data_IF_495195048552
#
_entry.id   IF_495195048552
#
_cell.length_a   1.000
_cell.length_b   1.000
_cell.length_c   1.000
_cell.angle_alpha   90.00
_cell.angle_beta   90.00
_cell.angle_gamma   90.00
#
_symmetry.space_group_name_H-M   'P 1'
#
loop_
_entity.id
_entity.type
_entity.pdbx_description
1 polymer ?
#
# COMPACT_ATOMS: atom_id res chain seq x y z
N UNK A 1 -6.03 -6.24 -23.96
CA UNK A 1 -5.21 -7.26 -24.95
C UNK A 1 -4.76 -8.48 -25.35
N UNK A 2 -5.37 -9.26 -23.88
CA UNK A 2 -4.86 -11.23 -24.29
C UNK A 2 -5.69 -11.63 -24.76
N UNK A 3 -7.27 -10.51 -24.99
CA UNK A 3 -8.33 -11.25 -25.82
C UNK A 3 -8.06 -10.85 -27.52
N UNK A 4 -7.23 -9.87 -28.03
CA UNK A 4 -7.48 -9.84 -29.03
C UNK A 4 -5.34 -9.52 -29.84
N UNK A 5 -4.88 -10.18 -29.25
CA UNK A 5 -3.45 -10.04 -29.26
C UNK A 5 -2.69 -11.26 -28.85
N UNK A 6 -1.48 -11.78 -29.57
CA UNK A 6 -0.79 -12.61 -29.52
C UNK A 6 0.72 -12.25 -29.71
N UNK A 7 1.07 -11.29 -30.19
CA UNK A 7 2.15 -10.41 -30.09
C UNK A 7 2.55 -10.11 -28.88
N UNK A 8 4.35 -10.21 -29.36
CA UNK A 8 4.98 -9.68 -27.87
C UNK A 8 5.14 -8.42 -28.04
N UNK A 9 5.21 -7.58 -29.67
CA UNK A 9 5.04 -6.06 -29.07
C UNK A 9 4.04 -5.27 -28.17
N UNK A 10 2.66 -6.37 -28.11
CA UNK A 10 1.14 -5.56 -27.85
C UNK A 10 1.35 -6.44 -26.19
N UNK A 11 2.10 -7.56 -25.92
CA UNK A 11 2.23 -8.26 -24.51
C UNK A 11 3.14 -7.08 -24.19
N UNK A 12 4.14 -6.43 -24.51
CA UNK A 12 4.81 -5.40 -23.85
C UNK A 12 4.27 -4.23 -23.55
N UNK A 13 3.24 -3.62 -24.56
CA UNK A 13 2.38 -2.33 -24.30
C UNK A 13 1.17 -3.17 -23.20
N UNK A 14 0.82 -4.40 -23.56
CA UNK A 14 0.09 -4.49 -22.30
C UNK A 14 0.65 -4.08 -20.92
N UNK A 15 2.13 -4.51 -20.71
CA UNK A 15 2.85 -4.34 -19.54
C UNK A 15 2.36 -3.01 -18.91
N UNK A 16 2.68 -1.88 -19.80
CA UNK A 16 2.65 -0.35 -19.47
C UNK A 16 1.52 -0.11 -19.25
N UNK A 17 0.49 -0.26 -19.79
CA UNK A 17 -0.91 0.01 -19.11
C UNK A 17 -1.27 -1.10 -17.55
N UNK A 18 -0.97 -2.03 -17.70
CA UNK A 18 -0.82 -2.96 -16.25
C UNK A 18 -0.33 -1.96 -15.26
N UNK A 19 0.66 -1.70 -15.35
CA UNK A 19 1.49 -0.45 -14.43
C UNK A 19 0.92 0.76 -14.26
N UNK A 20 -0.16 1.43 -15.31
CA UNK A 20 -0.80 2.26 -14.91
C UNK A 20 -2.01 1.79 -14.22
N UNK A 21 -2.85 0.81 -14.50
CA UNK A 21 -3.75 -0.17 -13.80
C UNK A 21 -3.45 -0.20 -12.45
N UNK A 22 -2.28 -0.93 -11.96
CA UNK A 22 -1.62 -0.65 -10.29
C UNK A 22 -1.66 0.08 -9.64
N UNK A 23 -1.11 1.61 -10.14
CA UNK A 23 -1.09 2.64 -9.93
C UNK A 23 -2.88 3.33 -9.29
N UNK A 24 -4.00 2.41 -9.91
CA UNK A 24 -4.65 2.65 -9.18
C UNK A 24 -5.49 2.58 -7.55
N UNK A 25 -4.36 1.65 -7.15
CA UNK A 25 -4.57 1.01 -6.15
C UNK A 25 -4.31 2.31 -5.01
N UNK A 26 -3.12 2.92 -5.64
CA UNK A 26 -2.17 3.65 -4.76
C UNK A 26 -3.08 5.06 -4.22
N UNK A 27 -3.67 5.33 -5.65
CA UNK A 27 -5.19 6.47 -5.60
C UNK A 27 -6.33 6.15 -4.77
N UNK A 28 -7.29 5.09 -5.13
CA UNK A 28 -7.79 4.56 -3.65
C UNK A 28 -7.69 4.95 -2.37
N UNK A 29 -6.94 4.30 -1.91
CA UNK A 29 -6.52 4.43 -0.47
C UNK A 29 -5.87 5.65 -0.21
N UNK A 30 -5.28 6.85 -1.55
CA UNK A 30 -5.10 8.17 -1.05
C UNK A 30 -6.71 8.37 -1.06
N UNK A 31 -7.95 8.05 -1.69
CA UNK A 31 -9.55 8.67 -1.47
C UNK A 31 -9.99 8.48 -0.30
N UNK A 32 -9.57 7.09 -0.22
CA UNK A 32 -10.49 6.52 1.23
C UNK A 32 -10.07 7.43 2.18
N UNK A 33 -8.56 7.39 2.94
CA UNK A 33 -8.03 8.06 3.55
C UNK A 33 -8.44 9.12 3.93
N UNK A 34 -8.55 10.37 2.62
CA UNK A 34 -9.08 11.71 3.00
C UNK A 34 -10.68 11.40 3.11
N UNK A 35 -11.01 10.51 3.12
CA UNK A 35 -12.54 10.46 3.81
C UNK A 35 -12.82 10.19 4.98
N UNK A 36 -12.10 9.78 5.91
CA UNK A 36 -12.17 8.51 6.95
C UNK A 36 -11.47 9.49 8.00
N UNK A 37 -11.75 9.57 9.23
CA UNK A 37 -10.69 9.89 10.38
C UNK A 37 -9.60 9.14 10.42
N UNK A 38 -8.86 9.80 11.21
CA UNK A 38 -7.72 8.96 11.18
C UNK A 38 -7.51 7.65 12.59
N UNK A 39 -9.11 7.77 13.04
CA UNK A 39 -9.04 6.81 14.13
C UNK A 39 -9.40 5.50 13.28
N UNK A 40 -9.96 5.63 12.23
CA UNK A 40 -10.47 4.27 11.69
C UNK A 40 -9.45 4.04 10.81
N UNK A 41 -8.15 4.85 10.82
CA UNK A 41 -7.45 3.85 9.56
C UNK A 41 -6.89 2.56 9.50
N UNK A 42 -7.00 1.77 10.54
CA UNK A 42 -6.87 0.57 10.74
C UNK A 42 -7.52 -0.28 10.75
N UNK A 43 -9.16 0.47 10.57
CA UNK A 43 -9.96 -0.89 10.25
C UNK A 43 -10.42 -0.40 8.47
N UNK A 44 -10.47 0.83 7.73
CA UNK A 44 -10.36 1.34 6.28
C UNK A 44 -9.21 0.37 5.76
N UNK A 45 -8.00 0.52 6.44
CA UNK A 45 -6.86 -0.20 5.75
C UNK A 45 -7.07 -1.84 5.35
N UNK A 46 -7.86 -2.69 6.72
CA UNK A 46 -7.78 -3.53 7.06
C UNK A 46 -9.14 -4.16 5.87
N UNK A 47 -10.21 -3.22 5.93
CA UNK A 47 -11.37 -3.58 5.12
C UNK A 47 -10.98 -3.51 3.69
N UNK A 48 -10.14 -2.86 3.47
CA UNK A 48 -9.72 -2.30 2.08
C UNK A 48 -9.05 -3.76 1.49
N UNK A 49 -8.20 -4.19 2.13
CA UNK A 49 -7.04 -5.37 2.41
C UNK A 49 -8.06 -6.74 2.29
N UNK A 50 -8.51 -7.16 2.60
CA UNK A 50 -9.32 -7.97 3.13
C UNK A 50 -10.64 -7.96 1.57
N UNK A 51 -11.48 -6.99 1.16
CA UNK A 51 -11.60 -7.11 0.10
C UNK A 51 -10.97 -7.37 -1.48
N UNK A 52 -9.75 -7.02 -1.45
CA UNK A 52 -8.85 -7.18 -3.00
C UNK A 52 -8.77 -8.55 -2.41
N UNK A 53 -8.38 -9.22 -0.98
CA UNK A 53 -8.02 -10.81 -0.95
C UNK A 53 -9.23 -11.65 -1.38
N UNK A 54 -10.39 -10.77 -0.78
CA UNK A 54 -12.08 -11.59 -0.82
C UNK A 54 -12.63 -11.81 -2.32
N UNK A 55 -12.09 -10.82 -3.40
CA UNK A 55 -11.84 -10.39 -5.01
C UNK A 55 -11.01 -11.36 -5.67
N UNK A 56 -9.65 -11.71 -5.16
CA UNK A 56 -9.02 -12.88 -5.47
C UNK A 56 -9.66 -14.01 -5.26
N UNK A 57 -9.91 -14.22 -4.21
CA UNK A 57 -10.78 -15.67 -3.98
C UNK A 57 -11.47 -16.50 -5.14
N UNK A 58 -12.80 -15.22 -4.91
CA UNK A 58 -13.99 -15.20 -5.44
C UNK A 58 -13.29 -15.72 -7.22
N UNK A 59 -12.68 -14.48 -7.57
CA UNK A 59 -12.08 -14.95 -8.85
C UNK A 59 -11.49 -16.15 -9.44
N UNK A 60 -10.60 -17.07 -7.72
CA UNK A 60 -9.39 -17.80 -8.15
C UNK A 60 -10.89 -19.04 -8.57
N UNK A 61 -11.99 -18.92 -7.27
CA UNK A 61 -12.84 -20.31 -6.99
C UNK A 61 -13.94 -20.20 -8.48
N UNK A 62 -14.05 -18.95 -9.18
CA UNK A 62 -15.01 -18.81 -10.17
C UNK A 62 -14.19 -19.52 -11.21
N UNK A 63 -13.07 -18.97 -11.57
CA UNK A 63 -12.20 -19.33 -12.77
C UNK A 63 -11.71 -20.95 -12.33
N UNK A 64 -11.82 -21.82 -11.56
CA UNK A 64 -11.43 -22.77 -11.42
C UNK A 64 -12.52 -23.74 -11.57
N UNK A 65 -13.79 -23.08 -11.26
CA UNK A 65 -15.07 -24.53 -11.46
C UNK A 65 -15.33 -23.71 -13.00
N UNK A 66 -15.41 -22.96 -13.57
CA UNK A 66 -15.81 -22.42 -15.08
C UNK A 66 -14.96 -23.61 -15.77
N UNK A 67 -13.18 -23.71 -15.63
CA UNK A 67 -12.71 -24.22 -16.34
C UNK A 67 -12.81 -25.72 -16.25
N UNK A 68 -13.23 -26.19 -14.95
CA UNK A 68 -13.27 -27.78 -14.39
C UNK A 68 -14.39 -28.53 -14.93
N UNK A 69 -15.53 -27.34 -15.23
CA UNK A 69 -16.58 -27.61 -15.97
C UNK A 69 -16.48 -27.85 -17.44
N UNK A 70 -15.93 -27.66 -17.57
CA UNK A 70 -15.84 -26.98 -19.36
C UNK A 70 -16.91 -26.47 -19.86
N UNK A 71 -17.34 -25.30 -19.24
CA UNK A 71 -18.20 -24.38 -19.07
C UNK A 71 -17.50 -22.63 -20.20
N UNK A 72 -16.03 -22.81 -19.69
CA UNK A 72 -15.57 -21.98 -20.23
C UNK A 72 -14.16 -21.75 -20.41
N UNK A 73 -13.05 -21.52 -21.82
CA UNK A 73 -12.06 -21.46 -21.59
C UNK A 73 -10.43 -20.26 -21.18
N UNK A 74 -9.57 -19.99 -21.38
CA UNK A 74 -9.11 -19.00 -20.88
C UNK A 74 -9.56 -17.57 -21.21
N UNK A 75 -9.95 -18.05 -23.02
CA UNK A 75 -10.21 -16.53 -23.55
C UNK A 75 -11.44 -15.99 -23.10
N UNK A 76 -12.04 -17.30 -22.61
CA UNK A 76 -13.75 -16.59 -21.96
C UNK A 76 -13.66 -16.02 -20.61
N UNK A 77 -12.42 -16.70 -19.47
CA UNK A 77 -11.94 -15.54 -18.27
C UNK A 77 -11.63 -14.17 -18.81
N UNK A 78 -10.91 -14.25 -19.50
CA UNK A 78 -10.38 -12.80 -19.85
C UNK A 78 -11.94 -12.24 -20.38
N UNK A 79 -12.44 -12.64 -21.19
CA UNK A 79 -14.03 -11.50 -21.19
C UNK A 79 -14.88 -11.31 -19.66
N UNK A 80 -14.50 -12.16 -18.85
CA UNK A 80 -15.33 -11.88 -17.48
C UNK A 80 -14.19 -10.76 -16.90
N UNK A 81 -12.98 -10.84 -16.91
CA UNK A 81 -12.06 -10.28 -16.26
C UNK A 81 -12.40 -8.90 -16.84
N UNK A 82 -12.51 -8.60 -18.27
CA UNK A 82 -12.92 -7.28 -18.86
C UNK A 82 -14.21 -6.59 -18.17
N UNK A 83 -15.24 -7.65 -17.96
CA UNK A 83 -16.51 -7.12 -17.88
C UNK A 83 -16.62 -7.04 -16.36
N UNK A 84 -16.20 -7.44 -15.59
CA UNK A 84 -16.26 -6.61 -14.00
C UNK A 84 -15.01 -5.96 -13.96
N UNK A 85 -13.95 -5.37 -14.45
CA UNK A 85 -12.99 -3.93 -14.68
C UNK A 85 -14.42 -2.80 -15.21
N UNK A 86 -14.89 -3.01 -16.62
CA UNK A 86 -16.10 -2.10 -16.69
C UNK A 86 -16.85 -1.64 -15.81
N UNK A 87 -17.48 -2.83 -15.27
CA UNK A 87 -18.11 -2.58 -14.11
C UNK A 87 -17.42 -1.85 -12.63
N UNK A 88 -16.45 -2.22 -12.21
CA UNK A 88 -16.21 -1.58 -11.20
C UNK A 88 -15.65 -0.21 -11.80
N UNK A 89 -15.27 0.43 -12.70
CA UNK A 89 -15.36 1.76 -13.33
C UNK A 89 -16.97 2.24 -13.42
N UNK A 90 -17.76 1.87 -13.71
CA UNK A 90 -18.75 2.72 -13.65
C UNK A 90 -19.02 3.04 -12.01
N UNK A 91 -18.71 2.00 -11.19
CA UNK A 91 -19.10 1.89 -9.43
C UNK A 91 -18.40 2.95 -8.95
N UNK A 92 -16.70 3.11 -9.37
CA UNK A 92 -15.88 4.19 -9.11
C UNK A 92 -16.80 5.49 -9.39
N UNK A 93 -17.47 6.01 -10.43
CA UNK A 93 -17.99 7.08 -10.54
C UNK A 93 -19.01 7.51 -9.33
N UNK A 94 -19.78 6.40 -9.06
CA UNK A 94 -20.63 6.35 -7.60
C UNK A 94 -20.02 6.92 -6.70
N UNK A 95 -18.51 7.12 -5.92
CA UNK A 95 -18.14 7.19 -4.99
C UNK A 95 -17.86 9.11 -4.76
N UNK A 96 -18.54 8.79 -3.20
CA UNK A 96 -18.62 9.99 -2.86
C UNK A 96 -17.52 11.28 -3.39
N UNK A 97 -17.90 12.44 -3.64
CA UNK A 97 -16.81 13.69 -3.89
C UNK A 97 -15.64 13.65 -2.43
N UNK A 98 -14.67 13.50 -2.47
CA UNK A 98 -13.42 14.16 -1.70
C UNK A 98 -13.50 15.85 -1.67
N UNK A 99 -13.81 17.03 -1.00
CA UNK A 99 -14.27 18.52 -0.92
C UNK A 99 -12.60 18.77 -1.05
N UNK A 100 -11.59 17.89 -1.01
CA UNK A 100 -9.94 18.96 -1.30
C UNK A 100 -9.45 18.45 -1.86
N UNK A 101 -9.05 18.70 -3.08
CA UNK A 101 -7.87 18.68 -3.75
C UNK A 101 -6.53 18.57 -3.52
N UNK A 102 -5.81 17.56 -3.12
CA UNK A 102 -4.69 17.79 -2.21
C UNK A 102 -3.58 18.32 -2.66
N UNK A 103 -3.08 18.60 -3.75
CA UNK A 103 -2.05 19.68 -4.70
C UNK A 103 -2.23 20.34 -5.29
N UNK A 104 -3.34 20.30 -6.23
CA UNK A 104 -3.71 21.33 -7.27
C UNK A 104 -5.03 22.83 -7.35
N UNK A 105 -5.38 22.32 -6.33
CA UNK A 105 -7.32 22.69 -6.34
C UNK A 105 -7.37 23.14 -4.70
N UNK A 106 -6.50 23.71 -3.93
CA UNK A 106 -6.61 24.61 -2.94
C UNK A 106 -7.74 25.22 -2.51
N UNK A 107 -8.70 25.45 -2.05
CA UNK A 107 -9.40 26.76 -1.32
C UNK A 107 -8.92 27.40 -0.19
N UNK A 108 -8.12 28.43 -0.32
CA UNK A 108 -7.27 29.75 0.41
C UNK A 108 -8.30 29.95 1.86
N UNK A 109 -8.07 29.13 3.20
CA UNK A 109 -9.33 29.23 4.18
C UNK A 109 -9.02 30.93 4.32
N UNK A 110 -10.24 31.84 3.96
CA UNK A 110 -10.10 33.09 4.58
C UNK A 110 -10.36 33.49 6.26
N UNK A 111 -9.64 33.10 7.15
CA UNK A 111 -10.13 33.34 8.54
C UNK A 111 -10.56 34.45 9.06
N UNK A 112 -11.86 34.45 8.90
CA UNK A 112 -12.67 35.26 9.59
C UNK A 112 -12.27 35.73 11.15
N UNK A 113 -11.59 36.70 11.43
CA UNK A 113 -11.29 37.14 13.03
C UNK A 113 -12.16 38.17 13.08
N UNK A 114 -12.90 37.53 14.20
CA UNK A 114 -13.95 38.62 14.83
C UNK A 114 -13.68 40.37 14.87
N UNK A 115 -14.25 41.09 14.12
CA UNK A 115 -13.75 43.31 14.26
C UNK A 115 -13.64 43.22 16.11
N UNK A 116 -12.49 43.60 16.86
CA UNK A 116 -12.78 44.29 18.17
C UNK A 116 -13.38 45.66 17.88
N UNK A 117 -14.53 45.87 18.48
CA UNK A 117 -14.89 47.39 18.82
C UNK A 117 -14.32 48.94 19.14
N UNK A 118 -14.54 49.53 17.81
CA UNK A 118 -13.41 51.13 18.32
C UNK A 118 -14.33 51.42 19.50
N UNK A 119 -13.54 52.50 19.83
CA UNK A 119 -13.95 53.45 20.69
C UNK A 119 -14.24 54.44 20.64
N UNK A 120 -15.29 55.33 20.57
CA UNK A 120 -15.65 57.10 20.24
C UNK A 120 -14.71 57.56 20.57
N UNK A 121 -14.65 58.71 19.44
CA UNK A 121 -14.16 59.99 19.71
C UNK A 121 -15.39 61.16 18.71
N UNK A 122 -16.31 61.21 19.12
CA UNK A 122 -16.73 63.06 19.30
C UNK A 122 -16.90 63.99 17.83
N UNK A 123 -17.89 63.89 17.58
CA UNK A 123 -18.56 65.06 16.61
C UNK A 123 -19.06 66.21 17.33
N UNK A 124 -18.36 67.47 16.81
CA UNK A 124 -18.49 68.98 16.82
C UNK A 124 -19.16 69.63 15.51
N UNK A 125 -20.24 69.74 15.04
CA UNK A 125 -19.85 70.64 13.88
C UNK A 125 -21.81 70.73 13.19
N UNK A 126 -22.66 71.31 13.42
CA UNK A 126 -23.85 71.42 12.71
C UNK A 126 -24.30 72.15 11.18
N UNK A 127 -25.14 71.45 10.65
CA UNK A 127 -25.97 71.62 9.55
C UNK A 127 -25.55 71.38 7.45
N UNK A 128 -26.82 70.86 7.56
CA UNK A 128 -27.09 70.80 6.45
C UNK A 128 -26.78 70.72 5.03
N UNK A 129 -27.95 69.56 4.47
CA UNK A 129 -27.58 69.76 2.60
C UNK A 129 -27.16 68.50 1.96
N UNK A 130 -28.97 67.66 2.40
CA UNK A 130 -28.76 66.70 0.75
C UNK A 130 -27.60 66.31 0.03
N UNK A 131 -27.15 65.26 0.24
CA UNK A 131 -27.46 63.77 -1.15
C UNK A 131 -26.39 62.68 -0.42
N UNK A 132 -26.78 61.60 -0.98
CA UNK A 132 -25.92 60.18 -1.53
C UNK A 132 -24.90 59.54 -0.84
N UNK A 133 -25.15 58.30 0.06
CA UNK A 133 -24.82 57.52 0.94
C UNK A 133 -23.40 57.26 -0.63
N UNK A 134 -22.31 57.23 0.13
CA UNK A 134 -21.16 56.86 -0.77
C UNK A 134 -20.39 56.52 0.44
N UNK A 135 -20.57 55.07 0.99
CA UNK A 135 -19.34 54.64 2.40
C UNK A 135 -18.11 54.57 1.47
N UNK A 136 -17.45 54.92 1.55
CA UNK A 136 -15.82 54.44 1.34
C UNK A 136 -15.63 53.26 2.45
N UNK A 137 -15.28 52.01 2.10
CA UNK A 137 -14.21 51.11 3.09
C UNK A 137 -12.99 50.76 2.00
N UNK A 138 -11.75 51.55 2.64
CA UNK A 138 -10.61 51.09 2.45
C UNK A 138 -10.14 49.85 2.48
N UNK A 139 -10.26 49.27 1.81
CA UNK A 139 -9.58 47.71 1.22
C UNK A 139 -8.41 47.30 2.23
N UNK A 140 -8.22 47.01 4.00
CA UNK A 140 -7.05 46.38 4.05
C UNK A 140 -6.27 45.38 3.27
N UNK A 141 -5.14 45.41 2.86
CA UNK A 141 -4.70 44.45 2.02
C UNK A 141 -4.29 43.09 3.00
N UNK A 142 -5.20 42.04 2.93
CA UNK A 142 -5.33 40.75 3.20
C UNK A 142 -3.68 40.07 2.95
N UNK A 143 -2.67 39.58 3.58
CA UNK A 143 -1.83 38.96 3.00
C UNK A 143 -2.40 37.85 2.53
N UNK A 144 -2.11 37.92 1.11
CA UNK A 144 -2.52 35.94 0.67
C UNK A 144 -1.57 35.28 0.60
N UNK A 145 -1.39 34.12 2.10
CA UNK A 145 -0.50 33.15 2.22
C UNK A 145 0.32 32.85 0.78
N UNK A 146 1.32 32.72 -0.18
CA UNK A 146 1.57 32.85 -1.45
C UNK A 146 1.59 30.97 -1.57
N UNK A 147 0.66 31.42 -2.61
CA UNK A 147 0.36 29.92 -3.47
C UNK A 147 1.45 29.13 -3.46
N UNK A 148 2.35 28.08 -2.95
CA UNK A 148 3.86 27.34 -3.10
C UNK A 148 3.26 26.61 -4.43
N UNK A 149 4.17 26.31 -5.13
CA UNK A 149 4.07 25.78 -6.35
C UNK A 149 3.73 24.20 -5.59
N UNK A 150 2.84 23.44 -6.27
CA UNK A 150 2.44 22.15 -6.17
C UNK A 150 3.75 21.19 -6.39
N UNK A 151 4.75 21.42 -6.56
CA UNK A 151 5.83 21.01 -6.71
C UNK A 151 6.65 21.12 -5.46
N UNK A 152 6.53 22.68 -5.23
CA UNK A 152 7.41 22.35 -3.77
C UNK A 152 6.31 22.10 -2.16
N UNK A 153 5.10 22.04 -2.97
CA UNK A 153 4.87 21.65 -1.54
C UNK A 153 4.47 19.99 -1.69
N UNK A 154 4.69 19.00 -2.61
CA UNK A 154 4.95 17.67 -2.32
C UNK A 154 6.49 17.80 -2.06
N UNK A 155 6.91 18.13 -2.09
CA UNK A 155 8.53 17.85 -1.94
C UNK A 155 8.14 18.47 -0.31
N UNK A 156 7.62 19.67 0.16
CA UNK A 156 7.41 19.78 1.56
C UNK A 156 6.84 18.33 1.86
N UNK A 157 5.59 17.88 1.79
CA UNK A 157 5.07 16.98 2.39
C UNK A 157 6.11 15.63 2.11
N UNK A 158 6.55 15.44 1.61
CA UNK A 158 7.56 14.11 1.27
C UNK A 158 8.35 14.42 2.13
N UNK A 159 9.30 15.51 2.60
CA UNK A 159 10.49 15.49 3.62
C UNK A 159 9.38 15.81 4.79
N UNK A 160 8.53 16.20 4.88
CA UNK A 160 7.78 16.36 6.49
C UNK A 160 7.65 14.79 7.07
N UNK A 161 6.83 13.98 5.65
CA UNK A 161 6.60 12.50 6.23
C UNK A 161 7.98 11.57 6.07
N UNK A 162 8.79 12.09 5.64
CA UNK A 162 10.08 10.93 5.88
C UNK A 162 11.40 11.40 7.08
N UNK A 163 10.70 12.64 7.52
CA UNK A 163 11.65 13.13 8.52
C UNK A 163 11.10 12.33 9.93
N UNK A 164 10.09 11.82 9.94
CA UNK A 164 9.58 10.79 11.14
C UNK A 164 10.11 9.53 10.42
N UNK A 165 10.83 9.26 12.09
CA UNK A 165 11.41 8.00 11.51
C UNK A 165 10.22 7.00 11.91
N UNK A 166 9.29 6.56 12.80
CA UNK A 166 8.15 5.97 12.24
C UNK A 166 7.66 5.38 10.58
N UNK A 167 7.34 6.68 10.26
CA UNK A 167 7.17 6.67 8.93
C UNK A 167 8.50 6.00 7.70
N UNK A 168 9.48 6.23 7.97
CA UNK A 168 10.77 5.21 7.70
C UNK A 168 10.41 4.29 7.71
N UNK A 169 10.70 3.76 8.78
CA UNK A 169 10.69 2.23 9.35
C UNK A 169 9.62 1.69 8.59
N UNK A 170 8.55 1.78 8.87
CA UNK A 170 7.61 1.10 8.52
C UNK A 170 6.78 1.25 6.63
N UNK A 171 7.81 2.66 6.16
CA UNK A 171 7.61 2.46 4.46
C UNK A 171 8.78 1.27 4.15
N UNK A 172 10.08 1.26 4.88
CA UNK A 172 10.73 0.72 4.19
C UNK A 172 10.57 -0.81 4.31
N UNK A 173 9.85 -1.05 5.48
CA UNK A 173 9.63 -2.57 5.50
C UNK A 173 8.34 -2.63 4.49
N UNK A 174 7.63 -2.19 4.42
CA UNK A 174 6.46 -1.77 3.26
C UNK A 174 6.96 -2.22 1.68
N UNK A 175 7.86 -1.28 1.91
CA UNK A 175 8.93 -1.55 0.32
C UNK A 175 8.85 -2.81 -0.06
N UNK A 176 9.84 -3.30 0.79
CA UNK A 176 10.76 -4.79 1.03
C UNK A 176 9.80 -5.71 1.25
N UNK A 177 8.91 -5.88 2.12
CA UNK A 177 8.00 -6.82 1.96
C UNK A 177 6.88 -7.32 0.81
N UNK A 178 6.33 -5.38 0.44
CA UNK A 178 5.81 -6.09 -1.02
C UNK A 178 6.44 -6.14 -2.54
N UNK A 179 7.87 -5.89 -2.34
CA UNK A 179 8.88 -6.50 -2.85
C UNK A 179 8.73 -8.16 -2.55
N UNK A 180 9.34 -8.73 -1.87
CA UNK A 180 9.18 -10.27 -1.37
C UNK A 180 7.95 -10.95 -1.76
N UNK A 181 6.88 -10.57 -1.36
CA UNK A 181 6.09 -10.84 -1.92
C UNK A 181 5.70 -11.08 -3.06
N UNK A 182 5.95 -10.10 -3.69
CA UNK A 182 5.48 -9.58 -5.43
C UNK A 182 6.18 -10.81 -6.14
N UNK A 183 7.59 -11.16 -5.70
CA UNK A 183 8.75 -12.02 -6.06
C UNK A 183 8.08 -13.51 -5.75
N UNK A 184 7.76 -13.85 -4.56
CA UNK A 184 7.19 -15.35 -4.94
C UNK A 184 5.78 -15.44 -4.90
N UNK A 185 5.26 -15.18 -4.88
CA UNK A 185 3.79 -15.10 -5.45
C UNK A 185 3.80 -15.07 -7.53
N UNK A 186 4.91 -14.25 -7.95
CA UNK A 186 4.80 -14.24 -9.21
C UNK A 186 5.46 -16.02 -9.51
N UNK A 187 6.20 -16.77 -8.86
CA UNK A 187 7.00 -17.42 -9.70
C UNK A 187 6.68 -18.79 -8.65
N UNK A 188 5.94 -19.00 -7.91
CA UNK A 188 5.20 -19.93 -7.21
C UNK A 188 4.54 -21.41 -7.69
N UNK A 189 4.00 -20.60 -9.02
CA UNK A 189 3.59 -21.88 -10.00
C UNK A 189 5.00 -22.73 -10.63
N UNK A 190 6.03 -22.14 -10.97
CA UNK A 190 7.17 -22.55 -11.36
C UNK A 190 7.92 -23.88 -10.24
N UNK A 191 8.00 -23.11 -8.83
CA UNK A 191 8.38 -23.81 -7.99
C UNK A 191 7.65 -24.74 -7.76
N UNK A 192 6.25 -24.93 -7.97
CA UNK A 192 5.30 -26.14 -7.96
C UNK A 192 5.62 -26.94 -9.13
N UNK A 193 5.89 -26.44 -9.93
CA UNK A 193 6.05 -27.08 -11.18
C UNK A 193 7.57 -28.32 -11.47
N UNK A 194 8.35 -27.46 -11.01
CA UNK A 194 9.55 -27.63 -10.48
C UNK A 194 9.65 -28.95 -9.50
N UNK A 195 8.99 -28.82 -8.46
CA UNK A 195 8.59 -29.93 -7.54
C UNK A 195 7.97 -31.42 -7.80
N UNK A 196 6.64 -31.32 -8.72
CA UNK A 196 6.10 -32.02 -9.30
C UNK A 196 5.45 -31.34 -10.41
N UNK A 197 6.26 -32.36 -11.88
CA UNK A 197 6.06 -32.02 -12.90
C UNK A 197 4.77 -32.44 -13.74
N UNK A 198 4.15 -33.22 -13.23
CA UNK A 198 3.23 -34.22 -13.58
C UNK A 198 2.02 -34.50 -12.81
N UNK A 199 1.32 -33.54 -11.70
CA UNK A 199 0.73 -34.17 -10.67
C UNK A 199 -0.65 -34.83 -11.31
N UNK A 200 -1.25 -36.23 -10.84
CA UNK A 200 -2.49 -36.34 -10.94
C UNK A 200 -3.79 -35.50 -10.89
N UNK A 201 -3.58 -34.73 -9.77
CA UNK A 201 -4.32 -33.90 -9.67
C UNK A 201 -3.53 -32.64 -9.19
N UNK A 202 -3.98 -31.36 -9.96
CA UNK A 202 -3.65 -29.95 -9.82
C UNK A 202 -4.32 -29.08 -8.74
N UNK A 203 -3.63 -29.02 -7.25
CA UNK A 203 -4.36 -28.37 -6.05
C UNK A 203 -4.02 -26.78 -6.17
N UNK A 204 -3.30 -26.19 -7.05
CA UNK A 204 -2.53 -25.15 -7.11
C UNK A 204 -3.67 -24.00 -6.86
N UNK A 205 -4.83 -24.27 -7.63
CA UNK A 205 -5.98 -22.91 -7.38
C UNK A 205 -6.44 -23.14 -6.13
N UNK A 206 -6.70 -24.21 -5.51
CA UNK A 206 -7.23 -24.38 -4.23
C UNK A 206 -6.27 -24.03 -3.17
N UNK A 207 -5.33 -24.25 -3.33
CA UNK A 207 -3.94 -23.64 -2.67
C UNK A 207 -3.96 -21.92 -2.48
N UNK A 208 -4.19 -21.38 -3.68
CA UNK A 208 -4.03 -20.26 -4.17
C UNK A 208 -5.36 -19.25 -3.20
N UNK A 209 -6.37 -20.19 -3.66
CA UNK A 209 -7.74 -19.75 -2.48
C UNK A 209 -7.66 -20.02 -1.58
N UNK A 210 -6.93 -20.85 -0.53
CA UNK A 210 -6.70 -21.15 1.21
C UNK A 210 -5.87 -19.62 1.35
N UNK A 211 -4.85 -19.91 0.57
CA UNK A 211 -3.54 -18.45 0.86
C UNK A 211 -4.23 -17.15 0.93
N UNK A 212 -5.43 -17.41 -0.26
CA UNK A 212 -6.09 -15.56 -0.05
C UNK A 212 -7.23 -15.74 0.87
N UNK A 213 -7.53 -16.36 1.16
CA UNK A 213 -8.95 -16.56 2.32
C UNK A 213 -7.87 -16.20 3.58
N UNK A 214 -6.81 -16.93 4.14
CA UNK A 214 -6.38 -16.38 5.45
C UNK A 214 -5.33 -15.15 5.16
N UNK A 215 -4.68 -14.75 4.03
CA UNK A 215 -4.53 -13.49 4.01
C UNK A 215 -5.51 -12.45 4.82
N UNK A 216 -6.73 -12.88 3.66
CA UNK A 216 -7.58 -11.84 3.90
C UNK A 216 -7.99 -11.73 5.78
N UNK A 217 -8.39 -13.04 6.11
CA UNK A 217 -8.63 -13.11 7.55
C UNK A 217 -7.60 -12.68 8.75
N UNK A 218 -6.36 -12.64 8.17
CA UNK A 218 -5.08 -12.02 9.29
C UNK A 218 -5.13 -10.62 8.78
N UNK A 219 -5.30 -9.51 7.90
CA UNK A 219 -5.80 -8.63 7.45
C UNK A 219 -6.58 -7.91 8.42
N UNK A 220 -8.00 -8.92 8.29
CA UNK A 220 -8.96 -8.08 9.12
C UNK A 220 -8.68 -7.99 10.90
N UNK A 221 -7.82 -9.21 11.21
CA UNK A 221 -6.79 -9.75 12.31
C UNK A 221 -6.35 -8.46 13.01
N UNK A 222 -5.30 -7.86 11.87
CA UNK A 222 -4.66 -6.72 12.06
C UNK A 222 -5.27 -5.85 12.26
N UNK A 223 -6.40 -5.14 11.83
CA UNK A 223 -6.96 -4.31 11.73
C UNK A 223 -7.92 -3.64 12.79
N UNK A 224 -8.39 -5.18 13.49
CA UNK A 224 -8.79 -4.78 14.91
C UNK A 224 -7.80 -5.00 16.40
N UNK A 225 -6.46 -5.23 16.17
CA UNK A 225 -5.99 -6.19 17.15
C UNK A 225 -4.59 -4.53 16.58
N UNK A 226 -4.47 -3.80 15.78
CA UNK A 226 -3.54 -2.82 15.96
C UNK A 226 -3.92 -1.26 15.96
N UNK A 227 -4.84 -0.97 16.86
CA UNK A 227 -5.50 0.02 17.16
C UNK A 227 -4.51 0.94 18.14
N UNK A 228 -3.64 1.41 17.35
CA UNK A 228 -2.81 2.21 17.95
C UNK A 228 -1.95 2.02 19.51
N UNK A 229 -1.95 0.85 19.74
CA UNK A 229 -0.96 0.08 20.47
C UNK A 229 0.30 -0.35 20.67
N UNK A 230 1.18 -0.37 19.35
CA UNK A 230 2.73 -1.12 19.30
C UNK A 230 3.18 0.23 20.14
N UNK A 231 4.46 -0.02 20.75
CA UNK A 231 5.11 0.58 21.48
C UNK A 231 6.58 0.69 20.21
N UNK A 232 7.55 1.33 19.93
CA UNK A 232 8.96 1.43 19.08
C UNK A 232 9.61 -0.14 19.31
N UNK A 233 9.84 -0.52 20.78
CA UNK A 233 10.41 -1.70 20.59
C UNK A 233 9.59 -3.17 19.73
N UNK A 234 8.02 -2.75 20.40
CA UNK A 234 7.20 -3.69 19.93
C UNK A 234 7.31 -3.86 18.32
N UNK A 235 7.19 -2.85 17.87
CA UNK A 235 7.14 -3.07 16.46
C UNK A 235 8.25 -2.81 15.82
N UNK A 236 9.38 -3.15 16.16
CA UNK A 236 10.85 -3.48 15.79
C UNK A 236 10.67 -4.83 15.51
N UNK A 237 10.70 -5.80 16.94
CA UNK A 237 10.19 -6.79 17.24
C UNK A 237 9.06 -7.63 16.57
N UNK A 238 8.26 -7.11 16.13
CA UNK A 238 7.39 -7.57 15.28
C UNK A 238 7.84 -7.77 14.12
N UNK A 239 8.58 -6.87 13.27
CA UNK A 239 9.02 -6.67 11.81
C UNK A 239 10.23 -7.57 11.91
N UNK A 240 11.09 -7.70 12.81
CA UNK A 240 12.17 -9.13 12.82
C UNK A 240 11.25 -10.14 12.38
N UNK A 241 10.58 -10.52 13.91
CA UNK A 241 9.91 -11.94 14.28
C UNK A 241 9.14 -12.58 12.86
N UNK A 242 8.49 -11.34 12.31
CA UNK A 242 7.39 -11.70 11.48
C UNK A 242 8.33 -12.50 9.39
N UNK A 243 9.39 -10.97 9.37
CA UNK A 243 9.89 -11.41 8.65
C UNK A 243 10.97 -12.20 8.23
N UNK A 244 11.16 -12.75 9.79
CA UNK A 244 12.28 -14.00 10.24
C UNK A 244 11.49 -15.78 9.42
N UNK A 245 10.00 -15.53 10.00
CA UNK A 245 9.19 -16.39 9.93
C UNK A 245 8.17 -16.28 8.69
N UNK A 246 8.25 -15.13 7.55
CA UNK A 246 8.64 -15.25 6.48
C UNK A 246 9.49 -15.97 5.42
N UNK A 247 10.54 -15.82 5.49
CA UNK A 247 11.77 -16.09 5.56
C UNK A 247 11.52 -17.74 5.42
N UNK A 248 11.68 -17.94 6.63
CA UNK A 248 11.13 -19.44 7.15
C UNK A 248 10.11 -20.45 6.35
N UNK A 249 9.10 -19.73 6.09
CA UNK A 249 7.91 -20.17 5.05
C UNK A 249 8.84 -20.62 3.74
N UNK A 250 9.36 -19.39 3.25
CA UNK A 250 9.97 -19.73 1.92
C UNK A 250 11.10 -20.61 1.53
N UNK A 251 12.03 -20.85 2.75
CA UNK A 251 12.70 -22.13 2.59
C UNK A 251 11.59 -23.63 2.95
N UNK A 252 10.95 -23.54 3.66
CA UNK A 252 9.62 -24.94 3.79
C UNK A 252 9.08 -24.95 2.42
N UNK A 253 8.73 -24.05 1.12
CA UNK A 253 8.53 -23.87 -0.42
C UNK A 253 9.62 -24.60 -0.93
N UNK A 254 10.60 -24.18 -0.92
CA UNK A 254 11.63 -24.80 -2.03
C UNK A 254 12.71 -25.76 -1.73
N UNK A 255 12.99 -26.31 -0.58
CA UNK A 255 13.76 -26.96 0.31
C UNK A 255 13.35 -28.42 0.33
N UNK A 256 11.50 -28.29 0.49
CA UNK A 256 10.81 -29.75 0.27
C UNK A 256 11.21 -30.76 -1.14
N UNK A 257 10.79 -31.81 -1.16
CA UNK A 257 10.33 -32.41 -2.25
C UNK A 257 9.05 -32.86 -2.31
N UNK A 258 8.12 -32.48 -1.24
CA UNK A 258 6.68 -32.84 -1.10
C UNK A 258 5.72 -31.51 -1.40
N UNK A 259 4.95 -31.46 -2.86
CA UNK A 259 4.29 -30.27 -2.44
C UNK A 259 3.41 -29.67 -1.59
N UNK A 260 2.64 -30.68 -1.14
CA UNK A 260 1.67 -30.70 0.08
C UNK A 260 2.84 -29.85 1.05
N UNK A 261 3.61 -29.77 1.77
CA UNK A 261 4.87 -29.28 2.34
C UNK A 261 4.84 -27.82 2.13
N UNK A 262 4.97 -27.68 0.35
CA UNK A 262 5.31 -26.22 -0.33
C UNK A 262 3.92 -25.67 -0.22
N UNK A 263 3.04 -26.20 -0.06
CA UNK A 263 1.55 -25.52 -0.42
C UNK A 263 1.36 -25.47 0.86
N UNK A 264 1.99 -25.83 2.21
CA UNK A 264 1.45 -25.19 3.52
C UNK A 264 2.58 -24.35 3.70
N UNK A 265 3.71 -24.23 2.84
CA UNK A 265 4.56 -22.58 3.42
C UNK A 265 3.94 -21.84 2.27
N UNK A 266 3.60 -21.79 1.67
CA UNK A 266 2.95 -20.61 1.06
C UNK A 266 1.78 -20.09 1.47
N UNK A 267 0.48 -20.79 2.01
CA UNK A 267 -0.27 -21.10 2.69
C UNK A 267 0.25 -19.69 4.20
N UNK A 268 1.02 -20.41 4.70
CA UNK A 268 1.68 -19.70 5.89
C UNK A 268 2.17 -18.01 5.70
N UNK A 269 2.72 -18.44 4.48
CA UNK A 269 3.76 -16.97 4.16
C UNK A 269 2.48 -16.07 3.74
N UNK A 270 1.23 -16.16 2.92
CA UNK A 270 0.47 -15.28 2.76
C UNK A 270 -0.36 -14.71 3.88
N UNK A 271 -0.56 -15.62 4.80
CA UNK A 271 -1.36 -15.08 6.22
C UNK A 271 -0.30 -14.18 7.29
N UNK A 272 0.81 -14.52 7.02
CA UNK A 272 1.72 -13.83 7.90
C UNK A 272 2.22 -12.52 6.67
N UNK A 273 2.32 -12.17 5.68
CA UNK A 273 1.93 -11.14 5.09
C UNK A 273 0.85 -10.73 5.05
N UNK A 274 -0.11 -10.72 4.77
CA UNK A 274 -1.33 -10.27 4.56
C UNK A 274 -1.61 -9.64 6.62
N UNK A 275 -1.14 -10.31 7.16
CA UNK A 275 -1.05 -9.89 8.31
C UNK A 275 -0.34 -8.68 8.60
N UNK A 276 1.19 -8.50 8.17
CA UNK A 276 2.24 -7.58 8.61
C UNK A 276 2.20 -6.47 7.80
N UNK A 277 1.55 -6.50 6.63
CA UNK A 277 1.23 -5.16 5.35
C UNK A 277 0.22 -4.48 5.68
N UNK A 278 -1.06 -5.42 6.16
CA UNK A 278 -1.59 -4.45 6.78
C UNK A 278 -1.44 -3.53 8.22
N UNK A 279 -0.89 -4.01 8.71
CA UNK A 279 -0.33 -3.20 10.35
C UNK A 279 0.66 -2.30 9.67
N UNK A 280 1.63 -2.24 8.40
CA UNK A 280 2.54 -1.53 8.30
C UNK A 280 1.82 -0.54 7.30
N UNK A 281 0.70 -0.79 6.55
CA UNK A 281 -0.13 0.05 6.12
C UNK A 281 -0.93 1.08 7.02
N UNK A 282 -1.49 0.65 8.00
CA UNK A 282 -1.77 1.41 9.18
C UNK A 282 -1.09 2.60 9.76
N UNK A 283 -0.04 1.86 10.49
CA UNK A 283 1.05 2.51 11.10
C UNK A 283 1.80 3.75 10.14
N UNK A 284 1.80 3.25 8.98
CA UNK A 284 2.49 4.26 8.24
C UNK A 284 1.39 5.38 8.37
N UNK A 285 0.11 5.53 7.40
CA UNK A 285 -0.76 6.15 7.37
C UNK A 285 -1.09 7.27 8.71
N UNK A 286 -1.49 6.25 9.95
CA UNK A 286 -1.45 6.88 11.41
C UNK A 286 -0.10 8.12 11.65
N UNK A 287 0.54 8.33 10.97
CA UNK A 287 2.20 9.41 11.45
C UNK A 287 2.11 9.90 10.28
N UNK A 288 1.37 10.14 9.11
CA UNK A 288 1.10 10.66 8.34
C UNK A 288 0.29 12.24 8.07
N UNK A 289 0.75 13.36 7.57
CA UNK A 289 -0.15 14.47 7.42
C UNK A 289 -1.61 14.17 6.84
N UNK A 290 -2.46 14.75 6.56
CA UNK A 290 -3.80 13.87 5.49
C UNK A 290 -3.36 14.38 4.11
N UNK A 291 -2.84 15.30 3.85
CA UNK A 291 -2.37 15.55 2.46
C UNK A 291 -1.00 14.71 1.65
N UNK A 292 -0.37 13.73 2.47
CA UNK A 292 0.75 12.81 2.34
C UNK A 292 0.48 11.56 1.95
N UNK A 293 -0.98 10.84 2.17
CA UNK A 293 -0.49 9.61 1.87
C UNK A 293 -0.70 8.87 0.59
N UNK A 294 -0.92 9.52 -0.36
CA UNK A 294 -0.83 9.15 -1.96
C UNK A 294 0.53 9.31 -2.29
N UNK A 295 1.24 10.10 -1.90
CA UNK A 295 2.62 10.28 -2.15
C UNK A 295 3.23 9.07 -1.65
N UNK A 296 3.30 9.13 -0.40
CA UNK A 296 4.45 7.93 0.65
C UNK A 296 3.84 6.45 -0.41
N UNK A 297 2.37 6.09 0.19
CA UNK A 297 1.96 4.97 -0.33
C UNK A 297 2.90 4.60 -1.68
N UNK A 298 2.81 5.45 -3.02
CA UNK A 298 2.77 5.84 -3.96
C UNK A 298 4.56 5.69 -4.40
N UNK A 299 4.97 6.35 -3.58
CA UNK A 299 6.49 5.84 -3.40
C UNK A 299 6.81 4.57 -2.73
N UNK A 300 6.35 4.08 -1.79
CA UNK A 300 6.36 2.47 -0.93
C UNK A 300 6.53 1.52 -2.23
N UNK A 301 5.40 1.52 -2.94
CA UNK A 301 5.18 1.14 -4.05
C UNK A 301 6.02 0.93 -4.78
N UNK A 302 6.23 2.13 -5.47
CA UNK A 302 7.39 2.17 -6.71
C UNK A 302 8.91 1.54 -6.10
N UNK A 303 8.71 2.32 -4.83
CA UNK A 303 10.64 1.43 -4.11
C UNK A 303 10.29 -0.14 -4.23
N UNK A 304 9.12 -0.62 -3.90
CA UNK A 304 9.14 -1.67 -4.03
C UNK A 304 9.44 -2.64 -5.31
N UNK A 305 8.56 -2.21 -6.32
CA UNK A 305 8.55 -2.90 -7.99
C UNK A 305 9.96 -2.73 -8.31
N UNK A 306 10.64 -1.35 -7.96
CA UNK A 306 11.91 -1.60 -8.22
C UNK A 306 13.16 -2.31 -8.00
N UNK A 307 12.93 -2.43 -6.40
CA UNK A 307 13.45 -3.53 -5.78
C UNK A 307 13.41 -4.92 -6.32
N UNK A 308 11.94 -5.27 -7.04
CA UNK A 308 11.27 -6.07 -7.76
C UNK A 308 11.86 -6.43 -9.49
N UNK A 309 12.26 -5.32 -9.62
CA UNK A 309 12.67 -5.59 -11.09
C UNK A 309 14.54 -6.20 -10.83
N UNK A 310 14.75 -5.13 -10.03
CA UNK A 310 16.47 -5.06 -9.62
C UNK A 310 16.65 -6.72 -9.46
N UNK A 311 15.65 -7.14 -8.34
CA UNK A 311 16.08 -8.82 -8.22
C UNK A 311 16.15 -9.59 -9.56
N UNK A 312 14.85 -9.49 -10.16
CA UNK A 312 14.08 -10.15 -11.05
C UNK A 312 15.22 -10.14 -12.40
N UNK A 313 16.01 -9.12 -12.31
CA UNK A 313 17.12 -8.96 -13.29
C UNK A 313 18.58 -9.50 -12.80
N UNK A 314 18.62 -9.63 -11.71
CA UNK A 314 19.70 -10.15 -11.68
C UNK A 314 19.45 -11.78 -11.41
N UNK A 315 18.73 -12.31 -10.45
CA UNK A 315 18.64 -13.68 -10.36
C UNK A 315 17.92 -14.54 -11.33
N UNK A 316 16.85 -13.40 -12.03
CA UNK A 316 16.12 -14.99 -12.82
C UNK A 316 16.30 -14.39 -14.42
N UNK A 317 16.92 -13.42 -14.70
CA UNK A 317 16.95 -13.20 -16.21
C UNK A 317 18.44 -13.88 -16.70
N UNK A 318 18.43 -14.06 -18.41
CA UNK A 318 19.77 -15.08 -18.52
C UNK A 318 21.14 -14.39 -18.59
N UNK A 319 20.74 -13.00 -18.48
CA UNK A 319 21.79 -12.00 -19.14
C UNK A 319 22.33 -11.86 -17.62
N UNK A 320 21.63 -12.05 -16.34
CA UNK A 320 21.55 -12.40 -14.74
C UNK A 320 22.57 -13.30 -14.33
N UNK A 321 22.37 -14.02 -13.20
CA UNK A 321 22.71 -15.69 -12.68
C UNK A 321 21.80 -16.58 -13.28
N UNK A 322 20.45 -15.83 -13.73
CA UNK A 322 19.98 -17.25 -14.33
C UNK A 322 19.31 -18.68 -13.27
N UNK A 323 19.38 -17.55 -12.23
CA UNK A 323 19.48 -19.13 -10.97
C UNK A 323 18.28 -19.89 -11.64
N UNK A 324 18.55 -21.18 -11.08
CA UNK A 324 17.47 -22.42 -10.65
C UNK A 324 16.02 -21.86 -9.98
N UNK A 325 14.72 -22.36 -10.32
CA UNK A 325 13.37 -21.97 -9.51
C UNK A 325 13.79 -22.11 -8.08
N UNK A 326 14.35 -23.06 -7.25
CA UNK A 326 14.94 -23.41 -6.12
C UNK A 326 16.07 -22.78 -5.47
N UNK A 327 16.86 -22.00 -6.48
CA UNK A 327 17.93 -20.94 -6.27
C UNK A 327 17.03 -19.66 -5.98
N UNK A 328 16.71 -19.42 -6.98
CA UNK A 328 15.44 -18.16 -6.89
C UNK A 328 14.91 -18.52 -5.56
N UNK A 329 14.17 -19.00 -5.31
CA UNK A 329 13.28 -19.31 -4.23
C UNK A 329 14.32 -19.06 -2.57
N UNK A 330 15.45 -19.67 -2.78
CA UNK A 330 16.38 -19.80 -1.57
C UNK A 330 16.68 -18.24 -1.38
N UNK A 331 17.21 -17.26 -2.67
CA UNK A 331 17.75 -15.89 -2.79
C UNK A 331 16.47 -14.95 -1.88
N UNK A 332 14.90 -15.66 -2.19
CA UNK A 332 13.92 -14.44 -1.57
C UNK A 332 13.77 -14.93 -0.15
N UNK A 333 14.28 -16.34 0.31
CA UNK A 333 13.93 -16.84 1.69
C UNK A 333 15.25 -15.88 2.76
N UNK A 334 16.39 -16.19 1.97
CA UNK A 334 17.42 -15.21 2.84
C UNK A 334 17.26 -13.83 2.93
N UNK A 335 16.16 -13.21 1.68
CA UNK A 335 16.32 -11.44 1.03
C UNK A 335 15.41 -11.77 2.74
N UNK A 336 14.35 -12.48 3.17
CA UNK A 336 13.42 -12.13 4.12
C UNK A 336 14.24 -12.34 6.01
N UNK A 337 14.72 -13.45 5.57
CA UNK A 337 16.00 -13.55 7.29
C UNK A 337 16.73 -12.69 7.05
N UNK A 338 17.44 -11.74 5.98
CA UNK A 338 18.32 -10.60 5.97
C UNK A 338 17.39 -9.29 6.78
N UNK A 339 16.14 -9.09 6.30
CA UNK A 339 15.09 -7.82 6.45
C UNK A 339 15.25 -8.25 8.21
N UNK A 340 14.54 -9.55 8.30
CA UNK A 340 14.34 -9.81 10.13
C UNK A 340 15.49 -9.57 10.96
N UNK A 341 16.49 -9.89 10.68
CA UNK A 341 18.08 -9.76 10.96
C UNK A 341 18.24 -8.04 11.27
N UNK A 342 18.40 -7.49 10.55
CA UNK A 342 18.56 -5.63 10.48
C UNK A 342 17.24 -5.95 11.38
N UNK A 343 15.88 -5.83 11.61
CA UNK A 343 15.25 -5.70 12.16
C UNK A 343 15.42 -5.59 13.80
N UNK A 344 16.01 -7.35 13.87
CA UNK A 344 16.56 -7.51 15.51
C UNK A 344 17.18 -6.78 15.53
N UNK A 345 18.31 -6.57 14.84
CA UNK A 345 19.68 -5.00 15.41
C UNK A 345 19.14 -4.09 15.97
N UNK A 346 17.95 -3.93 14.86
CA UNK A 346 17.35 -2.35 15.52
C UNK A 346 16.65 -2.38 17.03
N UNK A 347 16.23 -3.62 17.38
CA UNK A 347 15.85 -4.02 18.78
C UNK A 347 16.59 -3.93 19.65
N UNK A 348 17.94 -4.59 19.55
CA UNK A 348 18.85 -4.70 20.34
C UNK A 348 19.41 -3.33 20.33
N UNK A 349 20.06 -2.60 19.90
CA UNK A 349 20.14 -1.09 19.90
C UNK A 349 19.05 -0.69 20.51
N UNK A 350 18.21 -0.14 19.96
CA UNK A 350 16.97 0.40 20.87
C UNK A 350 17.02 0.06 22.57
N UNK A 351 16.97 -1.36 22.78
CA UNK A 351 17.08 -1.53 24.13
C UNK A 351 18.29 -1.64 24.82
N UNK A 352 19.52 -0.70 24.16
CA UNK A 352 20.33 -0.69 24.88
C UNK A 352 20.40 1.09 25.33
N UNK A 353 20.31 1.69 24.45
CA UNK A 353 19.61 3.26 24.47
C UNK A 353 18.68 3.49 25.07
N UNK A 354 17.85 3.13 25.48
CA UNK A 354 16.69 3.16 26.48
C UNK A 354 17.52 2.63 28.13
N UNK A 355 18.29 1.78 27.86
CA UNK A 355 18.78 1.53 29.10
C UNK A 355 19.50 2.27 30.08
N UNK A 356 20.82 3.08 28.73
CA UNK A 356 21.58 4.17 29.09
C UNK A 356 20.91 5.39 29.43
N UNK A 357 19.79 5.49 28.83
CA UNK A 357 18.87 7.20 29.24
C UNK A 357 18.59 6.52 30.53
N UNK A 358 18.03 5.31 31.54
CA UNK A 358 17.46 5.04 32.38
C UNK A 358 18.44 5.25 33.38
N UNK A 359 19.89 4.78 33.16
CA UNK A 359 20.68 5.62 34.33
C UNK A 359 21.43 6.46 34.06
N UNK A 360 21.07 7.15 33.49
CA UNK A 360 21.54 8.38 33.64
C UNK A 360 20.15 9.81 34.00
N UNK A 361 19.18 9.35 34.29
CA UNK A 361 17.91 9.89 35.16
C UNK A 361 18.01 8.87 36.44
#
# INVERSE_FOLDING_TARGET
MLLWTTSLEALMTLEFFYGTYMAAEVAYYTYIYAKVDKKYYPRVTSHTRAAIFVGKLVASILAQLLINFEAMDYRDLNYISLATQIIATLWAFSLPKVNQSLYFHRKAYATEVPALPQADSLEIGTHEGNSQKSDHFTSVSHIVEPKLSPTKLLWTHFRNAYTNLKVVQWSLWYAVGLCGYLQVTAYVQLMWKDIEPSPDIAWNGAVDAVFTALAAVCALVAGYIHAGRLTSQASLLLLAVLSALEGGCILLICWTQNIYVSYSGYIAFGALYGFIITVAGAEVARYLEEDSFGLVFGINTMIAVIFQTIITLIIIDENGLALSTKGQFTVYAFYFIVVGIVYFIAVVIEYFLRKIKKNQE
#
